data_IF_874770568499
#
_entry.id   IF_874770568499
#
_cell.length_a   1.000
_cell.length_b   1.000
_cell.length_c   1.000
_cell.angle_alpha   90.00
_cell.angle_beta   90.00
_cell.angle_gamma   90.00
#
_symmetry.space_group_name_H-M   'P 1'
#
loop_
_entity.id
_entity.type
_entity.pdbx_description
1 polymer ?
#
# COMPACT_ATOMS: atom_id res chain seq x y z
N UNK A 1 11.42 2.24 -8.35
CA UNK A 1 11.25 3.12 -7.64
C UNK A 1 12.18 4.31 -6.94
N UNK A 2 11.85 5.60 -6.78
CA UNK A 2 13.69 6.15 -6.17
C UNK A 2 13.22 6.95 -4.94
N UNK A 3 14.20 7.17 -4.52
CA UNK A 3 14.13 7.71 -2.66
C UNK A 3 15.03 8.51 -2.53
N UNK A 4 14.71 9.34 -1.88
CA UNK A 4 15.62 10.74 -1.46
C UNK A 4 15.24 10.76 -0.14
N UNK A 5 16.55 10.75 0.51
CA UNK A 5 16.78 10.59 2.02
C UNK A 5 17.17 11.85 2.59
N UNK A 6 16.65 12.30 3.85
CA UNK A 6 17.64 13.36 4.65
C UNK A 6 17.75 12.72 5.87
N UNK A 7 18.72 13.39 6.23
CA UNK A 7 19.28 13.11 7.37
C UNK A 7 19.48 13.90 8.19
N UNK A 8 18.72 15.08 8.29
CA UNK A 8 19.11 16.44 9.31
C UNK A 8 17.42 16.86 9.17
N UNK A 9 16.67 16.15 8.99
CA UNK A 9 14.98 16.66 9.83
C UNK A 9 14.57 17.25 8.59
N UNK A 10 14.82 17.15 7.15
CA UNK A 10 14.27 17.48 6.01
C UNK A 10 14.26 18.49 5.76
N UNK A 11 16.03 19.27 6.59
CA UNK A 11 16.08 20.65 5.43
C UNK A 11 17.12 20.30 4.15
N UNK A 12 18.15 19.43 4.23
CA UNK A 12 18.33 18.92 2.85
C UNK A 12 17.81 17.52 2.50
N UNK A 13 17.80 17.22 1.23
CA UNK A 13 17.72 15.40 0.93
C UNK A 13 18.94 15.51 0.22
N UNK A 14 19.80 14.24 0.14
CA UNK A 14 20.57 13.77 -0.64
C UNK A 14 19.60 13.40 -1.82
N UNK A 15 20.68 13.78 -3.04
CA UNK A 15 20.12 12.71 -4.86
C UNK A 15 19.46 11.52 -4.31
N UNK A 16 18.48 11.07 -5.45
CA UNK A 16 17.66 10.57 -5.42
C UNK A 16 18.33 8.72 -5.49
N UNK A 17 17.88 7.71 -5.08
CA UNK A 17 18.78 6.67 -5.49
C UNK A 17 17.61 5.77 -5.71
N UNK A 18 17.82 4.40 -6.68
CA UNK A 18 17.02 3.28 -6.90
C UNK A 18 16.60 2.80 -5.26
N UNK A 19 15.62 2.71 -4.94
CA UNK A 19 14.87 1.98 -3.35
C UNK A 19 15.09 0.79 -3.37
N UNK A 20 14.48 -0.06 -4.27
CA UNK A 20 14.59 -1.42 -4.54
C UNK A 20 15.64 -1.95 -6.05
N UNK A 21 16.44 -2.96 -6.35
CA UNK A 21 17.56 -3.25 -7.28
C UNK A 21 16.25 -4.28 -8.36
N UNK A 22 15.70 -4.30 -8.12
CA UNK A 22 14.30 -4.63 -9.76
C UNK A 22 13.81 -3.33 -10.28
N UNK A 23 13.90 -3.66 -11.64
CA UNK A 23 12.62 -1.91 -12.11
C UNK A 23 11.86 -1.85 -12.65
N UNK A 24 10.78 -2.33 -11.30
CA UNK A 24 9.68 -2.97 -11.10
C UNK A 24 8.50 -1.39 -11.79
N UNK A 25 9.50 -0.36 -11.77
CA UNK A 25 8.65 0.89 -12.29
C UNK A 25 7.77 1.35 -11.05
N UNK A 26 7.07 2.82 -10.93
CA UNK A 26 5.99 2.64 -9.91
C UNK A 26 5.25 4.32 -10.62
N UNK A 27 3.79 3.57 -10.88
CA UNK A 27 2.54 4.49 -11.58
C UNK A 27 2.78 5.66 -10.44
N UNK A 28 3.08 6.64 -11.30
CA UNK A 28 3.32 7.89 -10.90
C UNK A 28 1.66 8.61 -10.49
N UNK A 29 0.51 7.77 -10.65
CA UNK A 29 -0.56 8.32 -10.54
C UNK A 29 -1.33 8.10 -9.16
N UNK A 30 -1.29 6.07 -9.03
CA UNK A 30 -1.69 5.49 -7.98
C UNK A 30 -0.73 6.31 -6.53
N UNK A 31 -2.29 6.59 -5.80
CA UNK A 31 -1.77 7.06 -4.41
C UNK A 31 -0.51 6.29 -3.65
N UNK A 32 0.58 6.16 -3.91
CA UNK A 32 1.56 5.63 -2.65
C UNK A 32 1.66 6.13 -1.34
N UNK A 33 2.00 5.11 -0.54
CA UNK A 33 2.33 5.26 0.84
C UNK A 33 3.32 5.36 1.78
N UNK A 34 4.35 5.18 2.08
CA UNK A 34 5.40 5.19 3.20
C UNK A 34 4.96 5.60 4.47
N UNK A 35 5.24 5.03 5.89
CA UNK A 35 5.25 4.50 6.44
C UNK A 35 6.04 3.83 7.86
N UNK A 36 6.50 4.57 8.78
CA UNK A 36 7.78 4.00 9.53
C UNK A 36 7.29 3.59 10.88
N UNK A 37 7.40 2.58 11.14
CA UNK A 37 6.68 1.74 12.46
C UNK A 37 7.47 2.34 13.68
N UNK A 38 7.32 2.01 15.11
CA UNK A 38 7.31 2.36 15.90
C UNK A 38 9.18 1.96 16.09
N UNK A 39 9.02 0.69 16.05
CA UNK A 39 10.79 0.36 15.60
C UNK A 39 11.74 0.59 14.76
N UNK A 40 10.98 1.60 13.89
CA UNK A 40 11.81 2.61 12.94
C UNK A 40 12.55 1.83 11.50
N UNK A 41 11.20 0.27 11.39
CA UNK A 41 11.37 0.07 10.54
C UNK A 41 10.39 0.40 9.33
N UNK A 42 10.85 1.37 7.81
CA UNK A 42 9.85 1.77 6.74
C UNK A 42 9.30 0.91 6.45
N UNK A 43 7.94 1.07 5.67
CA UNK A 43 6.99 0.19 4.70
C UNK A 43 6.74 1.40 3.64
N UNK A 44 6.98 1.18 2.33
CA UNK A 44 6.47 1.73 1.40
C UNK A 44 5.49 0.61 0.17
N UNK A 45 4.02 1.13 0.15
CA UNK A 45 3.55 0.65 -0.61
C UNK A 45 2.89 1.34 -1.78
N UNK A 46 3.20 0.77 -3.02
CA UNK A 46 3.18 1.04 -4.24
C UNK A 46 2.61 0.53 -5.43
N UNK A 47 2.03 0.57 -5.92
CA UNK A 47 1.88 -0.22 -7.99
C UNK A 47 2.78 0.51 -8.77
N UNK A 48 3.17 -0.88 -9.11
CA UNK A 48 4.50 -0.98 -9.98
C UNK A 48 4.03 -0.27 -11.67
N UNK A 49 4.60 -0.36 -12.57
CA UNK A 49 4.42 0.21 -13.95
C UNK A 49 5.30 -0.51 -14.69
N UNK A 50 5.25 -1.52 -14.79
CA UNK A 50 6.26 -2.60 -15.37
C UNK A 50 5.69 -3.14 -16.82
N UNK A 51 6.92 -3.14 -17.57
CA UNK A 51 6.43 -3.65 -18.89
C UNK A 51 4.85 -3.09 -19.76
N UNK A 52 4.37 -1.64 -19.49
CA UNK A 52 2.85 -1.23 -19.45
C UNK A 52 1.65 -2.08 -19.27
N UNK A 53 1.80 -3.13 -18.75
CA UNK A 53 0.55 -4.21 -18.47
C UNK A 53 0.99 -4.56 -17.06
N UNK A 54 1.77 -4.47 -16.11
CA UNK A 54 2.01 -5.07 -14.79
C UNK A 54 1.75 -4.15 -13.73
N UNK A 55 0.31 -3.83 -13.32
CA UNK A 55 0.23 -2.99 -12.13
C UNK A 55 0.02 -3.68 -10.87
N UNK A 56 0.71 -4.27 -10.32
CA UNK A 56 0.87 -5.43 -9.28
C UNK A 56 1.21 -4.19 -8.06
N UNK A 57 0.81 -4.49 -6.91
CA UNK A 57 0.86 -4.02 -5.90
C UNK A 57 2.07 -4.68 -5.02
N UNK A 58 3.12 -3.53 -4.90
CA UNK A 58 4.33 -3.87 -4.55
C UNK A 58 4.74 -3.33 -3.00
N UNK A 59 5.21 -4.01 -2.21
CA UNK A 59 5.48 -3.62 -0.80
C UNK A 59 6.97 -3.76 -0.67
N UNK A 60 7.87 -2.49 -0.55
CA UNK A 60 9.22 -2.69 0.19
C UNK A 60 9.23 -2.18 1.56
N UNK A 61 10.25 -2.43 2.27
CA UNK A 61 10.88 -2.50 3.44
C UNK A 61 11.92 -2.37 3.87
N UNK A 62 12.68 -1.53 5.17
CA UNK A 62 13.98 -1.28 5.02
C UNK A 62 14.47 -0.80 6.25
N UNK A 63 15.21 -1.88 7.42
CA UNK A 63 15.52 -1.57 8.68
C UNK A 63 16.13 -0.84 9.15
N UNK A 64 17.27 -0.59 7.73
CA UNK A 64 18.33 0.95 8.13
C UNK A 64 18.05 2.32 7.50
N UNK A 65 17.04 2.72 8.09
CA UNK A 65 16.55 3.85 7.88
C UNK A 65 15.87 4.52 6.23
N UNK A 66 15.82 3.74 5.51
CA UNK A 66 15.58 3.95 4.12
C UNK A 66 16.54 3.79 3.39
N UNK A 67 18.00 3.45 4.23
CA UNK A 67 19.57 3.04 3.22
C UNK A 67 18.84 2.34 2.05
N UNK A 68 18.47 1.00 2.12
CA UNK A 68 18.20 0.01 1.59
C UNK A 68 17.24 -0.76 1.55
N UNK A 69 16.03 -1.05 0.49
CA UNK A 69 15.08 -1.51 0.52
C UNK A 69 14.74 -3.13 -0.40
N UNK A 70 14.30 -4.08 0.84
CA UNK A 70 13.64 -5.28 0.37
C UNK A 70 12.08 -5.26 -0.49
N UNK A 71 11.80 -5.86 -1.61
CA UNK A 71 10.84 -5.80 -1.86
C UNK A 71 10.15 -7.17 -2.08
N UNK A 72 9.17 -7.16 -2.38
CA UNK A 72 8.13 -8.22 -2.42
C UNK A 72 6.67 -7.91 -3.57
N UNK A 73 6.30 -8.60 -4.38
CA UNK A 73 5.16 -8.51 -5.06
C UNK A 73 4.04 -9.13 -4.35
N UNK A 74 3.44 -8.49 -3.62
CA UNK A 74 2.08 -8.52 -2.80
C UNK A 74 0.89 -9.64 -3.37
N UNK A 75 0.74 -8.54 -4.67
CA UNK A 75 -0.59 -8.85 -5.47
C UNK A 75 -0.54 -8.47 -6.59
N UNK A 76 -0.16 -9.61 -7.74
CA UNK A 76 -0.30 -9.40 -9.14
C UNK A 76 -1.30 -8.92 -9.78
N UNK A 77 -1.12 -8.24 -10.42
CA UNK A 77 -2.38 -7.66 -11.61
C UNK A 77 -1.64 -7.35 -13.02
N UNK A 78 -2.53 -7.82 -14.30
CA UNK A 78 -2.03 -7.50 -15.15
C UNK A 78 -3.48 -6.64 -16.09
N UNK A 79 -2.97 -5.54 -16.24
CA UNK A 79 -4.02 -4.49 -16.94
C UNK A 79 -3.05 -3.56 -17.36
N UNK A 80 -3.58 -3.28 -19.17
CA UNK A 80 -3.30 -2.21 -19.49
C UNK A 80 -3.65 -1.02 -19.14
N UNK A 81 -4.52 -0.91 -18.84
CA UNK A 81 -5.57 0.43 -18.70
C UNK A 81 -4.68 1.09 -17.40
N UNK A 82 -5.56 2.32 -16.90
CA UNK A 82 -4.51 2.88 -15.90
C UNK A 82 -5.90 2.60 -14.69
N UNK A 83 -5.75 2.28 -13.57
CA UNK A 83 -6.53 1.77 -12.70
C UNK A 83 -6.78 3.41 -11.72
N UNK A 84 -6.06 3.99 -11.52
CA UNK A 84 -6.50 5.20 -11.45
C UNK A 84 -7.24 5.03 -9.31
N UNK A 85 -5.58 4.42 -8.72
CA UNK A 85 -6.22 3.73 -7.44
C UNK A 85 -5.08 4.38 -6.69
N UNK A 86 -5.51 4.03 -5.36
CA UNK A 86 -4.61 4.61 -3.39
C UNK A 86 -4.69 3.45 -2.95
N UNK A 87 -3.71 3.31 -1.99
CA UNK A 87 -3.34 2.60 -1.04
C UNK A 87 -3.28 3.30 0.21
N UNK A 88 -3.06 2.66 1.48
CA UNK A 88 -3.53 3.04 2.78
C UNK A 88 -2.42 2.28 4.02
N UNK A 89 -1.77 2.74 4.51
CA UNK A 89 -0.46 1.97 5.47
C UNK A 89 -1.16 2.75 6.74
N UNK A 90 -1.39 2.09 8.16
CA UNK A 90 -1.49 2.59 9.35
C UNK A 90 -1.19 1.45 10.26
N UNK A 91 -0.41 1.90 11.51
CA UNK A 91 0.58 0.88 12.34
C UNK A 91 -1.09 0.48 13.37
N UNK A 92 -1.16 -0.53 13.85
CA UNK A 92 -1.86 -1.07 14.79
C UNK A 92 -1.48 -1.52 16.00
N UNK A 93 -1.78 -2.30 16.87
CA UNK A 93 -0.85 -3.06 18.16
C UNK A 93 -0.29 -4.42 17.58
N UNK A 94 -0.59 -4.73 16.34
CA UNK A 94 -0.50 -6.21 15.96
C UNK A 94 0.79 -6.10 14.69
N UNK A 95 1.51 -5.00 15.02
CA UNK A 95 1.96 -4.23 13.36
C UNK A 95 1.51 -3.54 12.51
N UNK A 96 1.57 -3.27 10.76
CA UNK A 96 1.33 -2.58 10.04
C UNK A 96 0.37 -3.17 9.30
N UNK A 97 -0.90 -2.36 9.04
CA UNK A 97 -1.56 -2.85 8.00
C UNK A 97 -1.83 -2.37 6.93
N UNK A 98 -1.85 -2.78 5.74
CA UNK A 98 -1.79 -2.36 4.15
C UNK A 98 -3.13 -2.68 3.35
N UNK A 99 -3.85 -1.95 2.59
CA UNK A 99 -4.75 -1.65 1.98
C UNK A 99 -4.87 -0.99 0.79
N UNK A 100 -5.38 -2.04 -0.17
CA UNK A 100 -5.25 -1.33 -1.84
C UNK A 100 -6.30 -2.37 -2.46
N UNK A 101 -6.37 -1.60 -3.64
CA UNK A 101 -7.15 -2.29 -4.84
C UNK A 101 -6.61 -3.38 -6.07
N UNK A 102 -7.48 -4.51 -6.15
CA UNK A 102 -6.50 -5.13 -7.42
C UNK A 102 -8.04 -5.10 -8.37
N UNK A 103 -8.34 -5.09 -9.32
CA UNK A 103 -9.36 -5.81 -10.12
C UNK A 103 -10.69 -5.31 -9.34
N UNK A 104 -10.83 -3.77 -9.49
CA UNK A 104 -11.97 -3.40 -8.90
C UNK A 104 -12.58 -4.00 -7.49
N UNK A 105 -12.06 -5.16 -6.74
CA UNK A 105 -11.97 -5.31 -5.75
C UNK A 105 -10.55 -4.61 -4.65
N UNK A 106 -11.18 -4.24 -3.25
CA UNK A 106 -10.18 -4.10 -1.97
C UNK A 106 -10.16 -5.12 -1.14
N UNK A 107 -8.81 -4.63 -0.62
CA UNK A 107 -8.42 -5.73 -0.06
C UNK A 107 -7.13 -4.73 1.04
N UNK A 108 -7.03 -5.55 2.18
CA UNK A 108 -6.00 -5.38 3.09
C UNK A 108 -5.62 -6.58 3.74
N UNK A 109 -4.33 -6.12 4.09
CA UNK A 109 -3.21 -7.68 4.83
C UNK A 109 -2.73 -6.33 6.44
N UNK A 110 -2.36 -7.75 7.63
CA UNK A 110 -1.36 -7.57 8.54
C UNK A 110 0.34 -8.02 7.95
N UNK A 111 0.94 -6.75 8.43
CA UNK A 111 2.27 -7.18 8.33
C UNK A 111 2.86 -7.23 10.01
N UNK A 112 3.37 -8.12 10.30
CA UNK A 112 4.04 -8.38 11.44
C UNK A 112 4.96 -7.27 12.03
N UNK A 113 5.58 -6.56 12.90
CA UNK A 113 6.37 -5.83 12.95
C UNK A 113 7.71 -6.56 13.33
N UNK A 114 7.77 -7.40 14.34
CA UNK A 114 8.61 -8.39 14.65
C UNK A 114 9.25 -9.42 13.33
N UNK A 115 8.79 -10.16 12.58
CA UNK A 115 9.48 -10.94 11.81
C UNK A 115 9.09 -10.67 10.44
N UNK A 116 7.96 -9.31 9.77
CA UNK A 116 7.90 -8.67 8.33
C UNK A 116 7.16 -9.91 7.79
N UNK A 117 6.67 -11.05 8.28
CA UNK A 117 5.36 -11.86 7.97
C UNK A 117 3.91 -10.79 7.35
N UNK A 118 3.75 -11.77 6.80
CA UNK A 118 2.72 -10.99 5.96
C UNK A 118 1.46 -11.91 6.07
N UNK A 119 0.31 -11.74 6.63
CA UNK A 119 -0.47 -12.67 6.53
C UNK A 119 -1.50 -12.84 4.81
N UNK A 120 -2.44 -13.40 4.65
CA UNK A 120 -3.15 -13.56 3.08
C UNK A 120 -3.69 -12.52 3.27
N UNK A 121 -4.12 -11.39 2.00
CA UNK A 121 -4.90 -10.66 1.73
C UNK A 121 -6.53 -10.91 2.28
N UNK A 122 -6.68 -10.13 2.62
CA UNK A 122 -8.11 -10.46 2.93
C UNK A 122 -9.43 -9.83 1.92
N UNK A 123 -10.06 -10.10 1.53
CA UNK A 123 -10.89 -8.86 0.78
C UNK A 123 -12.13 -8.52 1.29
N UNK A 124 -12.67 -7.07 0.68
CA UNK A 124 -14.26 -6.52 1.42
C UNK A 124 -15.17 -7.23 1.05
N UNK A 125 -16.17 -8.01 1.87
CA UNK A 125 -16.75 -8.64 1.77
C UNK A 125 -18.11 -8.33 0.47
N UNK A 126 -18.78 -9.28 -0.19
CA UNK A 126 -19.42 -9.64 -1.61
C UNK A 126 -18.06 -8.88 -2.63
N UNK A 127 -18.68 -8.59 -3.99
CA UNK A 127 -18.04 -7.99 -5.10
C UNK A 127 -19.01 -7.14 -5.94
N UNK A 128 -18.57 -6.02 -6.20
CA UNK A 128 -19.48 -5.30 -7.07
C UNK A 128 -18.71 -4.61 -8.23
N UNK A 129 -17.16 -5.10 -8.16
CA UNK A 129 -16.29 -5.11 -9.28
C UNK A 129 -15.46 -3.34 -9.86
N UNK A 130 -16.23 -2.08 -8.57
CA UNK A 130 -15.98 -0.82 -8.70
C UNK A 130 -15.28 -0.19 -7.81
N UNK A 131 -14.83 -1.33 -6.30
CA UNK A 131 -14.36 -0.76 -5.24
C UNK A 131 -12.64 -0.27 -5.69
N UNK A 132 -12.62 0.90 -5.17
CA UNK A 132 -11.69 1.95 -5.06
C UNK A 132 -11.06 2.46 -3.93
N UNK A 133 -9.94 3.12 -3.83
CA UNK A 133 -9.49 3.81 -2.55
C UNK A 133 -9.80 3.73 -1.50
N UNK A 134 -8.95 2.32 -0.96
CA UNK A 134 -8.96 1.98 0.17
C UNK A 134 -8.63 2.51 1.33
N UNK A 135 -9.07 2.84 2.69
CA UNK A 135 -8.50 3.50 4.11
C UNK A 135 -8.42 2.40 4.84
N UNK A 136 -7.20 1.56 5.30
CA UNK A 136 -7.65 0.62 6.86
C UNK A 136 -7.09 1.84 7.99
N UNK A 137 -8.00 1.43 9.30
CA UNK A 137 -7.30 1.61 10.24
C UNK A 137 -7.58 0.59 11.62
N UNK A 138 -7.23 0.23 12.50
CA UNK A 138 -7.28 -0.92 13.89
C UNK A 138 -7.97 0.48 14.79
N UNK A 139 -8.39 -0.31 15.89
CA UNK A 139 -8.59 0.47 17.65
C UNK A 139 -8.18 -0.78 17.97
N UNK A 140 -7.87 -0.23 19.31
CA UNK A 140 -7.15 -0.54 20.67
C UNK A 140 -7.95 -2.07 21.38
N UNK A 141 -8.84 -2.28 20.70
CA UNK A 141 -9.50 -3.77 21.05
C UNK A 141 -8.99 -4.99 19.82
N UNK A 142 -8.69 -4.47 18.99
CA UNK A 142 -7.58 -5.53 17.85
C UNK A 142 -8.81 -5.47 16.55
N UNK A 143 -10.04 -4.92 16.66
CA UNK A 143 -10.78 -4.78 15.39
C UNK A 143 -10.12 -3.87 14.07
N UNK A 144 -10.32 -4.28 13.22
CA UNK A 144 -10.11 -3.62 11.75
C UNK A 144 -11.00 -3.29 11.07
N UNK A 145 -10.77 -1.99 10.36
CA UNK A 145 -11.94 -1.17 9.81
C UNK A 145 -11.39 -0.78 8.40
N UNK A 146 -12.18 -1.20 7.05
CA UNK A 146 -11.51 -0.91 6.01
C UNK A 146 -12.56 -0.29 5.62
N UNK A 147 -12.25 0.95 5.14
CA UNK A 147 -13.49 1.73 4.36
C UNK A 147 -12.73 1.66 2.58
N UNK A 148 -13.92 2.29 1.20
CA UNK A 148 -13.94 1.93 0.70
C UNK A 148 -14.74 3.12 -0.53
N UNK A 149 -14.47 3.39 -1.31
CA UNK A 149 -15.79 4.13 -2.68
C UNK A 149 -15.96 2.91 -3.56
N UNK A 150 -17.02 2.80 -4.02
CA UNK A 150 -17.73 2.19 -4.96
C UNK A 150 -18.24 2.92 -5.82
N UNK A 151 -18.01 2.54 -7.22
CA UNK A 151 -18.48 3.62 -8.51
C UNK A 151 -17.54 4.60 -8.71
N UNK A 152 -16.65 5.07 -8.06
CA UNK A 152 -15.96 6.19 -8.09
C UNK A 152 -14.87 6.33 -9.61
N UNK A 153 -14.64 7.25 -10.08
CA UNK A 153 -14.08 7.62 -11.67
C UNK A 153 -13.89 8.54 -11.75
N UNK A 154 -12.95 9.12 -12.82
CA UNK A 154 -12.51 10.41 -13.55
C UNK A 154 -14.15 11.24 -13.85
N UNK A 155 -14.21 12.38 -12.85
CA UNK A 155 -15.33 13.73 -12.66
C UNK A 155 -16.60 12.86 -12.33
N UNK A 156 -16.10 11.36 -11.46
CA UNK A 156 -17.60 10.95 -11.45
C UNK A 156 -17.06 10.39 -9.47
N UNK A 157 -18.38 10.68 -9.09
CA UNK A 157 -18.35 10.52 -7.36
C UNK A 157 -18.91 9.33 -7.27
N UNK A 158 -18.48 8.36 -6.01
CA UNK A 158 -19.32 7.16 -5.72
C UNK A 158 -19.73 6.99 -4.47
N UNK A 159 -20.09 5.67 -4.03
CA UNK A 159 -20.97 5.77 -2.66
C UNK A 159 -19.13 5.18 -1.95
N UNK A 160 -19.32 5.63 -0.34
CA UNK A 160 -18.66 4.74 0.42
C UNK A 160 -19.42 3.64 1.02
N UNK A 161 -18.54 3.00 1.05
CA UNK A 161 -18.89 1.44 2.40
C UNK A 161 -17.54 0.91 3.20
N UNK A 162 -17.85 0.34 3.91
CA UNK A 162 -16.73 -0.14 5.08
C UNK A 162 -17.52 -1.56 5.88
N UNK A 163 -16.39 -2.01 6.15
CA UNK A 163 -16.59 -3.33 6.82
C UNK A 163 -15.48 -3.25 7.96
N UNK A 164 -16.02 -3.93 8.98
CA UNK A 164 -15.30 -3.68 10.34
C UNK A 164 -14.96 -5.74 10.75
N UNK A 165 -13.52 -6.01 10.94
CA UNK A 165 -12.96 -7.69 10.72
C UNK A 165 -12.39 -7.72 12.39
N UNK A 166 -11.94 -8.94 12.88
CA UNK A 166 -11.73 -9.43 13.53
C UNK A 166 -12.57 -8.66 14.86
N UNK A 167 -13.84 -9.03 14.63
CA UNK A 167 -14.95 -8.89 16.16
C UNK A 167 -14.40 -10.02 16.62
#
# INVERSE_FOLDING_TARGET
MWVARSDDEGKTFAPEKPAFAEPTGACGCCGMRALADEQGEIYVLYRSAKEQVHRDIYLLTSGDQGADFQGVDLHPWQISTCPMSSMSLTRSAAGVLAAWETDGQVYWTRIESTTGKRASPVSAPGSTGKRKHPVVAANKEGETILGWTEGMGWNQGGSLAWQVFDK
#
